data_IF_698194486464
#
_entry.id   IF_698194486464
#
_cell.length_a   1.000
_cell.length_b   1.000
_cell.length_c   1.000
_cell.angle_alpha   90.00
_cell.angle_beta   90.00
_cell.angle_gamma   90.00
#
_symmetry.space_group_name_H-M   'P 1'
#
loop_
_entity.id
_entity.type
_entity.pdbx_description
1 polymer ?
#
# COMPACT_ATOMS: atom_id res chain seq x y z
N UNK A 1 -13.56 15.89 -2.95
CA UNK A 1 -13.67 14.18 -2.18
C UNK A 1 -12.53 14.15 -1.14
N UNK A 2 -12.73 14.36 -0.44
CA UNK A 2 -11.76 13.90 0.63
C UNK A 2 -11.01 12.82 0.92
N UNK A 3 -9.17 12.35 0.44
CA UNK A 3 -8.74 11.08 0.26
C UNK A 3 -8.62 10.52 1.61
N UNK A 4 -9.14 9.19 1.47
CA UNK A 4 -8.95 8.16 2.88
C UNK A 4 -7.44 7.50 2.64
N UNK A 5 -6.57 7.53 3.60
CA UNK A 5 -5.43 6.97 3.29
C UNK A 5 -5.31 6.00 4.74
N UNK A 6 -4.99 4.43 4.25
CA UNK A 6 -4.62 3.22 4.77
C UNK A 6 -3.97 3.04 4.90
N UNK A 7 -2.60 3.77 5.82
CA UNK A 7 -1.28 3.45 5.75
C UNK A 7 -1.16 1.69 6.36
N UNK A 8 -0.61 0.93 5.48
CA UNK A 8 -0.54 -0.65 5.97
C UNK A 8 1.23 -0.52 6.55
N UNK A 9 1.94 -0.25 6.23
CA UNK A 9 3.50 0.08 6.41
C UNK A 9 4.45 1.23 6.05
N UNK A 10 5.46 2.01 6.94
CA UNK A 10 6.05 3.38 6.59
C UNK A 10 7.76 2.63 7.94
N UNK A 11 8.13 3.32 6.91
CA UNK A 11 9.22 3.42 7.46
C UNK A 11 10.78 3.79 7.12
N UNK A 12 12.02 3.56 7.39
CA UNK A 12 13.19 3.93 6.90
C UNK A 12 14.31 2.38 6.69
N UNK A 13 14.64 2.35 5.81
CA UNK A 13 15.45 1.24 5.95
C UNK A 13 15.69 0.78 4.60
N UNK A 14 16.18 -0.55 4.58
CA UNK A 14 16.90 -1.67 3.33
C UNK A 14 16.63 -2.75 2.97
N UNK A 15 15.69 -3.02 2.12
CA UNK A 15 15.54 -4.74 1.71
C UNK A 15 16.49 -5.70 2.72
N UNK A 16 15.89 -7.00 3.13
CA UNK A 16 16.87 -7.54 3.49
C UNK A 16 17.98 -8.43 2.53
N UNK A 17 19.13 -8.24 2.90
CA UNK A 17 20.05 -9.32 1.88
C UNK A 17 19.92 -10.38 1.09
N UNK A 18 18.36 -11.29 1.62
CA UNK A 18 17.74 -12.22 0.54
C UNK A 18 16.98 -11.42 -0.78
N UNK A 19 17.28 -10.06 -0.63
CA UNK A 19 16.66 -9.44 -1.92
C UNK A 19 14.67 -8.84 -1.44
N UNK A 20 14.85 -7.99 -2.15
CA UNK A 20 13.50 -6.97 -2.50
C UNK A 20 12.38 -7.51 -3.19
N UNK A 21 12.06 -9.43 -2.53
CA UNK A 21 11.08 -10.17 -3.47
C UNK A 21 9.69 -9.68 -2.81
N UNK A 22 8.57 -8.93 -3.56
CA UNK A 22 7.40 -8.65 -3.23
C UNK A 22 6.42 -9.83 -4.12
N UNK A 23 6.82 -10.51 -4.75
CA UNK A 23 6.07 -11.86 -5.56
C UNK A 23 4.89 -12.12 -5.09
N UNK A 24 4.93 -11.92 -4.37
CA UNK A 24 3.40 -12.78 -3.64
C UNK A 24 2.69 -11.29 -2.24
N UNK A 25 3.36 -10.11 -1.94
CA UNK A 25 2.51 -8.93 -1.82
C UNK A 25 1.15 -8.63 -2.06
N UNK A 26 0.39 -8.16 -0.77
CA UNK A 26 -0.81 -7.52 -1.15
C UNK A 26 -0.83 -6.65 -2.17
N UNK A 27 -1.62 -6.37 -2.76
CA UNK A 27 -1.11 -4.98 -4.15
C UNK A 27 -1.78 -4.12 -3.32
N UNK A 28 -1.06 -2.81 -3.04
CA UNK A 28 -1.13 -1.61 -2.90
C UNK A 28 -0.38 -0.57 -3.57
N UNK A 29 -0.77 0.64 -2.77
CA UNK A 29 0.28 2.07 -3.52
C UNK A 29 1.49 1.68 -2.86
N UNK A 30 2.54 2.13 -3.43
CA UNK A 30 3.81 2.83 -2.17
C UNK A 30 4.32 4.35 -2.66
N UNK A 31 4.96 4.80 -1.74
CA UNK A 31 5.81 5.78 -2.05
C UNK A 31 7.13 5.91 -1.44
N UNK A 32 7.95 6.06 -2.00
CA UNK A 32 9.27 5.47 -1.93
C UNK A 32 10.68 6.99 -2.25
N UNK A 33 10.65 7.41 -1.48
CA UNK A 33 11.86 8.32 -1.71
C UNK A 33 13.67 7.59 -1.43
N UNK A 34 14.33 7.72 -2.38
CA UNK A 34 15.51 6.84 -2.50
C UNK A 34 16.46 7.73 -1.15
N UNK A 35 17.09 6.74 -0.90
CA UNK A 35 18.44 7.48 0.51
C UNK A 35 19.80 7.37 -0.42
N UNK A 36 19.75 6.51 -0.89
CA UNK A 36 21.19 5.82 -1.76
C UNK A 36 20.93 4.49 -2.02
N UNK A 37 22.52 3.96 -2.19
CA UNK A 37 22.13 2.29 -2.32
C UNK A 37 21.69 2.10 -3.99
N UNK A 38 22.35 1.09 -4.34
CA UNK A 38 21.63 0.93 -5.89
C UNK A 38 20.88 -0.57 -6.19
N UNK A 39 19.83 -0.06 -7.01
CA UNK A 39 18.70 -0.88 -7.43
C UNK A 39 17.50 -0.57 -8.58
N UNK A 40 16.79 -1.40 -8.45
CA UNK A 40 15.91 -0.87 -9.91
C UNK A 40 14.49 -1.59 -9.90
N UNK A 41 13.83 -0.76 -10.00
CA UNK A 41 11.98 -1.32 -10.73
C UNK A 41 11.86 -1.81 -11.86
N UNK A 42 10.98 -2.95 -12.30
CA UNK A 42 10.72 -3.45 -13.53
C UNK A 42 9.24 -2.38 -13.38
N UNK A 43 9.79 -2.01 -14.93
CA UNK A 43 8.15 -1.03 -15.62
C UNK A 43 7.34 -2.30 -16.05
N UNK A 44 6.42 -1.54 -17.00
CA UNK A 44 5.36 -2.61 -17.58
C UNK A 44 5.53 -3.46 -18.47
N UNK A 45 7.04 -2.72 -19.29
CA UNK A 45 7.64 -3.94 -20.15
C UNK A 45 8.27 -4.93 -19.45
N UNK A 46 8.65 -4.54 -18.74
CA UNK A 46 9.60 -5.76 -17.90
C UNK A 46 11.40 -5.41 -17.55
N UNK A 47 11.51 -3.73 -18.64
CA UNK A 47 12.91 -3.46 -18.07
C UNK A 47 12.94 -3.33 -16.96
N UNK A 48 14.26 -3.48 -16.29
CA UNK A 48 14.95 -2.79 -15.56
C UNK A 48 14.92 -1.20 -15.31
N UNK A 49 14.41 -0.72 -14.64
CA UNK A 49 14.74 1.07 -14.31
C UNK A 49 15.77 1.22 -13.32
N UNK A 50 16.52 1.93 -13.04
CA UNK A 50 17.31 2.17 -11.46
C UNK A 50 16.68 3.07 -11.04
N UNK A 51 16.82 2.68 -9.81
CA UNK A 51 16.49 4.13 -8.80
C UNK A 51 17.93 4.79 -8.61
N UNK A 52 16.78 6.30 -8.19
CA UNK A 52 17.83 7.62 -8.59
C UNK A 52 17.39 8.57 -6.93
N UNK A 53 18.67 8.30 -6.29
CA UNK A 53 19.07 9.44 -5.59
C UNK A 53 18.39 10.61 -4.94
N UNK A 54 17.22 11.02 -4.67
CA UNK A 54 16.59 12.29 -4.05
C UNK A 54 15.30 12.39 -5.11
N UNK A 55 15.17 11.50 -5.41
CA UNK A 55 13.88 10.95 -6.17
C UNK A 55 12.83 10.39 -5.05
N UNK A 56 11.35 10.52 -5.65
CA UNK A 56 10.49 10.00 -4.94
C UNK A 56 9.32 9.87 -6.61
N UNK A 57 9.14 7.94 -5.66
CA UNK A 57 8.38 7.34 -6.57
C UNK A 57 7.24 6.90 -5.79
N UNK A 58 6.02 7.25 -6.43
CA UNK A 58 5.02 6.45 -6.39
C UNK A 58 4.67 5.45 -7.25
N UNK A 59 4.70 3.93 -6.80
CA UNK A 59 4.05 3.43 -7.23
C UNK A 59 2.14 2.99 -7.21
N UNK A 60 1.66 3.14 -8.20
CA UNK A 60 0.18 2.80 -8.54
C UNK A 60 -0.18 1.55 -7.95
N UNK A 61 -1.55 1.56 -7.79
CA UNK A 61 -2.28 0.35 -7.20
C UNK A 61 -2.24 -0.64 -7.84
N UNK A 62 -2.48 -0.55 -9.43
CA UNK A 62 -2.67 -1.13 -10.65
C UNK A 62 -1.58 -2.36 -11.30
N UNK A 63 0.10 -1.50 -10.95
CA UNK A 63 0.72 -1.88 -10.79
C UNK A 63 1.30 -3.26 -10.71
N UNK A 64 2.02 -4.02 -11.28
CA UNK A 64 2.34 -5.33 -10.50
C UNK A 64 3.95 -4.83 -10.27
N UNK A 65 4.58 -4.87 -9.38
CA UNK A 65 5.80 -4.24 -8.77
C UNK A 65 6.82 -5.57 -8.28
N UNK A 66 7.88 -4.78 -8.73
CA UNK A 66 8.79 -5.91 -8.83
C UNK A 66 10.71 -5.18 -8.51
N UNK A 67 10.87 -5.39 -7.75
CA UNK A 67 12.06 -4.71 -7.15
C UNK A 67 13.63 -5.27 -7.17
N UNK A 68 14.04 -4.62 -7.64
CA UNK A 68 15.77 -5.20 -6.84
C UNK A 68 16.43 -4.50 -6.33
N UNK A 69 17.54 -4.96 -5.43
CA UNK A 69 18.55 -4.28 -4.79
C UNK A 69 19.96 -4.85 -5.02
N UNK A 70 20.84 -4.37 -5.02
CA UNK A 70 22.14 -4.68 -4.85
C UNK A 70 22.54 -5.41 -3.57
N UNK A 71 22.72 -6.79 -3.29
CA UNK A 71 23.63 -6.83 -1.88
C UNK A 71 24.68 -6.11 -1.07
N UNK A 72 25.36 -5.61 -2.36
CA UNK A 72 26.51 -5.12 -1.58
C UNK A 72 26.57 -3.55 -1.36
N UNK A 73 25.59 -2.93 -2.29
CA UNK A 73 24.86 -1.81 -2.08
C UNK A 73 23.75 -1.12 -1.63
N UNK A 74 23.04 -2.04 -0.79
CA UNK A 74 21.71 -2.19 -0.87
C UNK A 74 20.86 -0.73 -0.83
N UNK A 75 19.91 -0.73 -1.45
CA UNK A 75 19.21 0.28 -1.45
C UNK A 75 18.33 0.87 -0.20
N UNK A 76 18.63 1.65 0.06
CA UNK A 76 18.02 3.02 1.31
C UNK A 76 17.06 3.72 0.78
N UNK A 77 16.02 3.86 1.48
CA UNK A 77 14.73 4.14 0.82
C UNK A 77 13.60 4.95 2.41
N UNK A 78 13.48 6.32 2.62
CA UNK A 78 12.00 6.38 3.26
C UNK A 78 10.46 5.42 2.28
N UNK A 79 9.74 5.15 2.88
CA UNK A 79 8.57 4.25 2.66
C UNK A 79 7.57 4.36 3.36
N UNK A 80 6.20 4.28 2.46
CA UNK A 80 4.79 4.35 2.92
C UNK A 80 4.38 3.12 2.03
N UNK A 81 3.33 1.72 2.11
CA UNK A 81 3.01 1.17 1.61
C UNK A 81 1.57 1.66 2.51
N UNK A 82 0.65 1.67 1.38
CA UNK A 82 -0.57 2.22 1.56
C UNK A 82 -1.88 1.62 0.85
N UNK A 83 -2.90 1.99 1.01
CA UNK A 83 -3.94 2.04 0.06
C UNK A 83 -4.77 3.29 0.10
N UNK A 84 -5.45 4.51 -1.03
CA UNK A 84 -6.18 5.45 -1.30
C UNK A 84 -7.44 5.09 -1.50
N UNK A 85 -8.42 5.99 -0.61
CA UNK A 85 -9.91 6.00 -1.83
C UNK A 85 -10.12 7.28 -1.99
N UNK A 86 -10.21 8.15 -3.30
CA UNK A 86 -9.78 6.82 -4.77
C UNK A 86 -8.40 6.33 -4.78
N UNK A 87 -8.27 5.21 -5.21
CA UNK A 87 -6.98 4.52 -5.57
C UNK A 87 -6.36 5.68 -6.94
N UNK A 88 -4.92 5.70 -6.45
CA UNK A 88 -4.33 5.89 -8.11
C UNK A 88 -3.97 5.08 -8.72
N UNK A 89 -4.41 5.17 -10.23
CA UNK A 89 -4.27 4.27 -11.24
C UNK A 89 -3.39 4.91 -12.43
N UNK A 90 -2.38 4.12 -12.79
CA UNK A 90 -1.24 4.95 -13.30
C UNK A 90 -0.66 3.89 -14.91
N UNK A 91 -0.69 3.71 -15.88
CA UNK A 91 0.33 2.78 -16.79
C UNK A 91 1.83 2.61 -16.32
N UNK A 92 2.23 3.56 -15.66
CA UNK A 92 3.89 4.11 -15.09
C UNK A 92 4.03 4.20 -13.37
N UNK A 93 4.92 4.16 -13.12
CA UNK A 93 5.54 4.53 -11.83
C UNK A 93 5.67 6.64 -11.81
N UNK A 94 5.25 6.90 -10.72
CA UNK A 94 4.82 8.81 -11.10
C UNK A 94 6.54 8.53 -10.26
N UNK A 95 7.40 9.48 -10.96
CA UNK A 95 9.01 9.64 -10.19
C UNK A 95 9.09 11.23 -10.34
N UNK A 96 9.31 11.87 -9.41
CA UNK A 96 9.88 12.76 -9.31
C UNK A 96 11.19 13.39 -8.66
N UNK A 97 11.64 14.30 -9.07
CA UNK A 97 13.67 14.56 -8.49
C UNK A 97 12.55 15.76 -7.46
N UNK A 98 12.99 15.21 -5.95
CA UNK A 98 12.50 16.22 -4.85
C UNK A 98 13.16 17.43 -4.88
N UNK A 99 13.89 18.30 -5.63
CA UNK A 99 14.81 19.26 -5.85
C UNK A 99 13.88 20.21 -6.46
N UNK A 100 13.15 19.59 -7.70
CA UNK A 100 12.40 20.36 -8.24
C UNK A 100 10.97 20.85 -7.59
N UNK A 101 10.58 20.91 -6.14
CA UNK A 101 9.37 20.85 -5.88
C UNK A 101 10.01 21.65 -4.29
N UNK A 102 9.68 23.01 -4.32
CA UNK A 102 9.80 23.51 -3.06
C UNK A 102 8.69 23.39 -1.71
N UNK A 103 9.90 23.13 -0.67
CA UNK A 103 9.49 22.08 0.49
C UNK A 103 9.47 21.00 0.62
N UNK A 104 9.11 19.73 -0.56
CA UNK A 104 9.64 18.79 -0.90
C UNK A 104 10.18 17.83 -0.25
N UNK A 105 11.80 18.65 0.07
CA UNK A 105 12.71 18.25 0.74
C UNK A 105 12.62 18.33 2.17
N UNK A 106 12.72 19.44 2.91
CA UNK A 106 12.01 19.68 4.01
C UNK A 106 11.01 19.45 4.86
N UNK A 107 10.00 18.53 4.21
CA UNK A 107 8.75 17.41 4.34
C UNK A 107 9.29 16.28 4.31
N UNK A 108 10.15 15.66 3.78
CA UNK A 108 10.50 14.26 3.61
C UNK A 108 11.96 14.15 4.78
N UNK A 109 12.31 15.25 5.23
CA UNK A 109 13.18 15.30 6.33
C UNK A 109 12.51 15.36 7.53
N UNK A 110 11.31 16.48 7.75
CA UNK A 110 10.89 16.08 8.38
C UNK A 110 10.25 15.09 9.03
N UNK A 111 9.43 14.32 7.63
CA UNK A 111 9.18 12.99 7.83
C UNK A 111 9.99 12.02 8.80
N UNK A 112 11.26 11.80 8.55
CA UNK A 112 12.09 10.37 8.48
C UNK A 112 12.63 11.37 10.14
N UNK A 113 12.46 12.44 10.42
CA UNK A 113 13.13 12.68 11.83
C UNK A 113 12.07 11.77 12.84
N UNK A 114 10.74 12.47 12.06
CA UNK A 114 9.32 11.81 13.24
C UNK A 114 9.63 10.60 13.00
N UNK A 115 9.71 9.50 11.96
CA UNK A 115 9.71 7.72 11.85
C UNK A 115 11.26 7.35 12.51
N UNK A 116 12.26 8.35 12.83
CA UNK A 116 13.16 7.63 13.78
C UNK A 116 13.17 7.73 14.79
N UNK A 117 12.24 8.81 15.65
CA UNK A 117 11.47 9.20 17.04
C UNK A 117 10.57 8.47 17.43
N UNK A 118 10.06 7.66 16.72
CA UNK A 118 8.48 6.97 17.31
C UNK A 118 8.81 5.44 17.22
N UNK A 119 7.97 4.75 18.18
CA UNK A 119 7.63 3.18 17.79
C UNK A 119 6.88 2.92 16.59
N UNK A 120 7.19 2.26 15.86
CA UNK A 120 6.50 1.81 14.58
C UNK A 120 5.22 1.21 14.95
N UNK A 121 4.46 0.72 15.73
CA UNK A 121 3.15 -0.09 15.43
C UNK A 121 2.27 0.90 15.87
N UNK A 122 2.49 1.96 17.00
CA UNK A 122 1.69 2.96 17.18
C UNK A 122 1.53 4.14 16.75
N UNK A 123 2.74 4.29 15.63
CA UNK A 123 2.49 5.81 14.83
C UNK A 123 2.34 5.58 13.34
N UNK A 124 1.69 4.16 13.05
CA UNK A 124 0.91 4.27 11.65
C UNK A 124 -0.22 4.33 11.71
N UNK A 125 -1.08 3.86 13.39
CA UNK A 125 -2.55 4.28 13.09
C UNK A 125 -2.72 5.78 13.66
N UNK A 126 -1.77 6.51 13.65
CA UNK A 126 -1.75 7.99 14.26
C UNK A 126 -2.35 8.76 13.27
N UNK A 127 -2.90 9.84 13.52
CA UNK A 127 -3.10 10.82 12.49
C UNK A 127 -2.17 11.06 11.56
N UNK A 128 -0.93 11.77 12.77
CA UNK A 128 0.31 12.38 12.56
C UNK A 128 0.80 11.47 10.75
N UNK A 129 0.61 10.27 11.26
CA UNK A 129 1.68 9.38 9.74
C UNK A 129 0.02 9.74 8.63
N UNK A 130 -0.66 9.64 8.93
CA UNK A 130 -1.64 9.97 7.46
C UNK A 130 -1.23 11.42 7.24
N UNK A 131 -1.66 12.53 7.70
CA UNK A 131 -0.75 13.96 7.50
C UNK A 131 0.69 13.96 6.79
N UNK A 132 1.24 13.28 7.07
CA UNK A 132 2.67 13.55 6.70
C UNK A 132 2.29 12.75 5.13
N UNK A 133 1.78 11.71 5.13
CA UNK A 133 1.72 10.84 3.95
C UNK A 133 0.83 12.05 2.59
N UNK A 134 -0.34 12.41 3.48
CA UNK A 134 -1.30 13.28 2.67
C UNK A 134 -0.09 15.04 2.22
N UNK A 135 0.52 15.15 3.31
CA UNK A 135 1.90 16.60 2.63
C UNK A 135 2.48 16.12 1.71
N UNK A 136 2.96 14.83 1.69
CA UNK A 136 3.81 14.48 0.51
C UNK A 136 2.90 14.08 -0.43
N UNK A 137 1.73 13.51 -0.76
CA UNK A 137 1.53 13.26 -1.91
C UNK A 137 0.89 14.85 -2.50
N UNK A 138 0.30 15.78 -1.87
CA UNK A 138 -0.01 17.06 -2.11
C UNK A 138 0.73 17.91 -2.91
N UNK A 139 2.11 18.09 -2.02
CA UNK A 139 3.38 17.94 -2.84
C UNK A 139 3.80 17.84 -4.24
N UNK A 140 3.94 16.49 -4.16
CA UNK A 140 4.07 15.64 -5.98
C UNK A 140 2.77 16.18 -6.22
N UNK A 141 1.94 16.00 -6.37
CA UNK A 141 0.14 17.04 -7.12
C UNK A 141 0.30 18.51 -7.63
N UNK A 142 1.41 18.69 -6.95
CA UNK A 142 1.97 20.36 -7.55
C UNK A 142 2.30 20.46 -8.95
N UNK A 143 3.35 19.22 -8.62
CA UNK A 143 3.98 19.55 -10.11
C UNK A 143 3.71 18.25 -11.17
N UNK A 144 2.82 17.33 -10.66
CA UNK A 144 2.60 16.38 -11.59
C UNK A 144 1.62 15.86 -10.72
N UNK A 145 0.09 16.17 -11.42
CA UNK A 145 -0.92 15.97 -10.97
C UNK A 145 -1.49 13.96 -10.96
N UNK A 146 -1.82 13.78 -9.77
CA UNK A 146 -2.09 12.25 -9.39
C UNK A 146 -3.33 11.48 -9.99
N UNK A 147 -3.16 10.97 -10.48
CA UNK A 147 -4.12 10.39 -11.66
C UNK A 147 -5.09 9.17 -10.60
N UNK A 148 -5.94 10.20 -9.48
CA UNK A 148 -6.71 9.28 -9.14
C UNK A 148 -7.99 9.14 -9.68
N UNK A 149 -8.47 7.59 -9.73
CA UNK A 149 -9.33 7.14 -10.07
C UNK A 149 -10.68 7.01 -9.33
N UNK A 150 -11.84 8.15 -9.73
CA UNK A 150 -12.90 8.14 -9.22
C UNK A 150 -13.89 7.97 -9.80
N UNK A 151 -14.09 6.65 -10.30
CA UNK A 151 -15.30 6.06 -10.56
C UNK A 151 -15.78 5.74 -9.14
N UNK A 152 -17.10 6.53 -9.40
CA UNK A 152 -18.22 6.49 -7.80
C UNK A 152 -18.41 5.21 -7.13
N UNK A 153 -18.74 4.54 -8.13
CA UNK A 153 -19.18 2.87 -8.03
C UNK A 153 -17.86 2.16 -7.36
N UNK A 154 -16.79 2.36 -7.40
CA UNK A 154 -15.52 1.77 -7.62
C UNK A 154 -15.19 2.36 -5.71
N UNK A 155 -15.17 3.38 -5.91
CA UNK A 155 -15.20 4.23 -4.30
C UNK A 155 -15.59 4.11 -3.37
N UNK A 156 -17.37 4.25 -3.53
CA UNK A 156 -18.16 3.44 -2.82
C UNK A 156 -18.23 2.50 -2.35
N UNK A 157 -17.89 1.06 -3.03
CA UNK A 157 -17.41 -0.25 -2.92
C UNK A 157 -16.10 0.07 -1.91
N UNK A 158 -15.07 0.17 -2.45
CA UNK A 158 -14.13 0.63 -1.03
C UNK A 158 -14.04 1.11 -0.59
N UNK A 159 -14.89 1.97 0.16
CA UNK A 159 -15.51 2.59 1.24
C UNK A 159 -16.16 1.63 1.77
N UNK A 160 -17.23 0.86 1.49
CA UNK A 160 -18.03 -0.26 2.21
C UNK A 160 -17.10 -0.65 2.71
N UNK A 161 -16.05 -1.58 1.88
CA UNK A 161 -15.13 -2.58 2.29
C UNK A 161 -14.49 -2.26 3.37
N UNK A 162 -13.84 -1.15 3.51
CA UNK A 162 -13.17 -0.34 4.28
C UNK A 162 -14.07 -0.08 6.04
N UNK A 163 -15.05 0.38 5.34
CA UNK A 163 -15.68 0.24 7.12
C UNK A 163 -16.41 -0.95 7.76
N UNK A 164 -16.32 -1.62 6.80
CA UNK A 164 -17.45 -3.38 6.60
C UNK A 164 -16.83 -4.74 7.27
N UNK A 165 -15.34 -4.63 6.38
CA UNK A 165 -14.57 -5.92 6.21
C UNK A 165 -14.19 -6.75 7.33
N UNK A 166 -14.83 -6.28 8.56
CA UNK A 166 -14.73 -6.88 10.34
C UNK A 166 -16.24 -8.28 9.96
N UNK A 167 -17.13 -7.50 9.24
CA UNK A 167 -18.77 -8.30 9.00
C UNK A 167 -18.52 -9.16 7.64
N UNK A 168 -19.35 -9.83 8.32
CA UNK A 168 -19.67 -11.43 6.97
C UNK A 168 -20.18 -10.40 5.54
N UNK A 169 -19.21 -10.02 4.89
CA UNK A 169 -19.39 -8.65 3.48
C UNK A 169 -19.56 -10.25 2.17
N UNK A 170 -20.24 -9.92 1.24
CA UNK A 170 -20.24 -10.77 0.46
C UNK A 170 -20.57 -10.10 -1.04
N UNK A 171 -20.00 -10.58 -1.88
CA UNK A 171 -19.65 -10.02 -3.72
C UNK A 171 -21.04 -9.36 -3.69
N UNK A 172 -21.95 -10.34 -3.66
CA UNK A 172 -23.41 -9.99 -4.30
C UNK A 172 -23.83 -8.79 -3.14
N UNK A 173 -23.98 -8.45 -1.82
CA UNK A 173 -24.00 -7.12 -1.11
C UNK A 173 -23.37 -5.96 -1.78
N UNK A 174 -22.14 -6.16 -2.16
CA UNK A 174 -21.44 -4.96 -2.73
C UNK A 174 -21.96 -4.62 -3.62
N UNK A 175 -22.52 -5.96 -4.75
CA UNK A 175 -22.94 -5.64 -6.34
C UNK A 175 -24.50 -4.76 -5.64
N UNK A 176 -25.07 -5.07 -5.04
CA UNK A 176 -26.35 -4.82 -4.95
C UNK A 176 -26.22 -3.61 -4.37
N UNK A 177 -25.45 -2.56 -3.02
CA UNK A 177 -25.51 -1.26 -2.84
C UNK A 177 -24.44 -0.40 -3.48
N UNK A 178 -23.84 -1.09 -5.29
CA UNK A 178 -23.39 -0.37 -6.17
C UNK A 178 -24.55 -0.45 -7.28
N UNK A 179 -25.91 -1.37 -7.19
CA UNK A 179 -26.81 -0.73 -7.61
C UNK A 179 -26.88 -1.94 -9.29
N UNK A 180 -25.89 -3.13 -9.48
CA UNK A 180 -25.38 -4.00 -10.17
C UNK A 180 -25.77 -4.54 -9.96
N UNK A 181 -25.33 -5.47 -11.31
CA UNK A 181 -26.14 -7.32 -11.59
C UNK A 181 -24.53 -7.79 -10.92
N UNK A 182 -24.21 -8.73 -10.10
CA UNK A 182 -23.35 -9.53 -9.15
C UNK A 182 -21.82 -9.66 -10.76
N UNK A 183 -21.99 -10.34 -11.71
CA UNK A 183 -21.36 -10.10 -12.52
C UNK A 183 -20.72 -9.36 -13.19
N UNK A 184 -21.60 -8.31 -13.32
CA UNK A 184 -20.93 -7.34 -14.46
C UNK A 184 -20.78 -6.30 -12.92
N UNK A 185 -20.67 -6.22 -11.80
CA UNK A 185 -19.78 -5.30 -10.89
C UNK A 185 -18.34 -6.12 -10.62
N UNK A 186 -18.38 -7.41 -10.70
CA UNK A 186 -17.64 -7.96 -10.56
C UNK A 186 -16.10 -8.37 -11.65
N UNK A 187 -16.61 -7.54 -13.24
CA UNK A 187 -16.29 -7.46 -14.26
C UNK A 187 -15.74 -6.31 -14.21
N UNK A 188 -16.51 -4.88 -13.42
CA UNK A 188 -15.95 -3.44 -13.63
C UNK A 188 -15.14 -3.72 -12.77
N UNK A 189 -15.10 -3.70 -11.54
CA UNK A 189 -14.13 -3.53 -10.18
C UNK A 189 -12.81 -4.96 -10.73
N UNK A 190 -12.64 -5.51 -11.47
CA UNK A 190 -11.80 -6.02 -11.92
C UNK A 190 -10.59 -5.43 -13.10
N UNK A 191 -11.68 -4.81 -13.97
CA UNK A 191 -11.45 -3.73 -15.12
C UNK A 191 -10.57 -2.65 -14.16
N UNK A 192 -10.95 -2.00 -13.77
CA UNK A 192 -10.60 -1.07 -12.68
C UNK A 192 -9.32 -1.65 -11.44
N UNK A 193 -9.18 -2.38 -10.73
CA UNK A 193 -8.41 -3.01 -9.64
C UNK A 193 -7.40 -3.91 -9.81
N UNK A 194 -7.70 -4.20 -11.01
CA UNK A 194 -6.64 -6.11 -11.85
C UNK A 194 -7.30 -7.18 -11.11
N UNK A 195 -8.25 -6.87 -9.43
CA UNK A 195 -8.41 -8.19 -8.41
C UNK A 195 -10.04 -7.82 -8.62
N UNK A 196 -10.69 -9.14 -8.12
CA UNK A 196 -12.02 -9.57 -7.57
C UNK A 196 -11.90 -8.59 -6.63
N UNK A 197 -13.47 -8.56 -5.97
CA UNK A 197 -13.78 -7.55 -5.04
C UNK A 197 -13.60 -8.23 -3.81
N UNK A 198 -13.72 -9.55 -3.64
CA UNK A 198 -13.63 -10.70 -2.94
C UNK A 198 -11.62 -10.97 -2.65
N UNK A 199 -11.11 -10.98 -3.88
CA UNK A 199 -9.76 -10.54 -3.50
C UNK A 199 -9.03 -9.61 -3.02
N UNK A 200 -9.55 -8.22 -3.09
CA UNK A 200 -9.56 -7.39 -2.54
C UNK A 200 -10.25 -7.06 -0.93
N UNK A 201 -11.35 -7.62 -0.19
CA UNK A 201 -11.77 -7.34 0.90
C UNK A 201 -10.65 -8.35 1.57
N UNK A 202 -10.12 -9.70 0.99
CA UNK A 202 -9.62 -10.23 1.62
C UNK A 202 -8.05 -9.64 2.05
N UNK A 203 -7.09 -9.59 1.23
CA UNK A 203 -6.16 -8.72 1.08
C UNK A 203 -6.32 -7.68 1.62
N UNK A 204 -7.57 -6.49 2.09
CA UNK A 204 -7.51 -5.87 3.36
C UNK A 204 -7.71 -6.75 4.68
N UNK A 205 -8.04 -7.24 4.77
CA UNK A 205 -8.87 -7.92 6.20
C UNK A 205 -7.03 -8.52 6.91
N UNK A 206 -6.48 -9.41 5.57
CA UNK A 206 -4.98 -9.92 5.61
C UNK A 206 -4.13 -8.66 6.43
N UNK A 207 -4.03 -7.07 5.65
CA UNK A 207 -3.45 -6.14 6.02
C UNK A 207 -3.82 -6.02 7.34
N UNK A 208 -5.25 -5.81 7.79
CA UNK A 208 -5.82 -5.31 8.94
C UNK A 208 -4.84 -6.14 10.00
N UNK A 209 -5.12 -7.52 9.77
CA UNK A 209 -4.91 -8.78 10.92
C UNK A 209 -3.29 -8.30 11.48
N UNK A 210 -2.49 -7.88 9.70
CA UNK A 210 -0.65 -7.92 10.24
C UNK A 210 -0.63 -6.60 11.06
N UNK A 211 -1.54 -5.60 10.64
CA UNK A 211 -1.51 -4.14 11.48
C UNK A 211 -1.60 -4.71 13.48
N UNK A 212 -2.78 -5.19 13.52
CA UNK A 212 -3.34 -5.83 14.97
C UNK A 212 -2.08 -6.75 15.50
N UNK A 213 -1.37 -7.75 15.09
CA UNK A 213 -0.64 -8.71 15.03
C UNK A 213 0.62 -7.83 15.71
N UNK A 214 1.39 -6.51 15.12
CA UNK A 214 2.47 -6.18 14.64
C UNK A 214 1.92 -4.84 16.57
N UNK A 215 0.75 -4.43 16.61
CA UNK A 215 0.74 -3.75 17.94
C UNK A 215 0.59 -4.73 18.81
N UNK A 216 1.05 -6.50 18.83
CA UNK A 216 0.67 -7.03 20.11
C UNK A 216 -0.20 -7.67 20.54
N UNK A 217 -1.64 -7.41 19.52
CA UNK A 217 -2.80 -8.70 19.69
C UNK A 217 -2.34 -10.07 19.49
N UNK A 218 -3.27 -10.90 19.81
CA UNK A 218 -2.76 -12.18 19.81
C UNK A 218 -3.71 -12.36 18.66
N UNK A 219 -3.36 -13.63 18.15
CA UNK A 219 -3.88 -14.84 16.59
C UNK A 219 -5.77 -14.60 16.66
N UNK A 220 -6.02 -14.72 17.89
CA UNK A 220 -7.39 -14.91 18.31
C UNK A 220 -8.25 -13.84 18.30
N UNK A 221 -7.81 -12.43 18.84
CA UNK A 221 -7.89 -11.27 19.07
C UNK A 221 -8.09 -10.51 17.60
N UNK A 222 -6.91 -10.78 16.50
CA UNK A 222 -6.77 -10.26 15.40
C UNK A 222 -7.80 -10.82 14.47
N UNK A 223 -8.03 -12.38 14.36
CA UNK A 223 -8.82 -13.38 14.12
C UNK A 223 -10.26 -12.46 14.17
N UNK A 224 -11.22 -12.61 15.43
CA UNK A 224 -11.96 -11.86 15.57
C UNK A 224 -12.39 -10.35 15.11
N UNK A 225 -11.61 -9.91 15.33
CA UNK A 225 -11.43 -8.28 14.53
C UNK A 225 -11.47 -7.98 13.18
N UNK A 226 -10.68 -8.75 12.52
CA UNK A 226 -11.05 -9.10 10.62
C UNK A 226 -11.59 -9.49 10.20
N UNK A 227 -12.72 -10.17 10.88
CA UNK A 227 -14.04 -11.05 10.53
C UNK A 227 -13.55 -12.25 9.94
N UNK A 228 -12.45 -13.39 10.37
CA UNK A 228 -12.30 -14.75 10.15
C UNK A 228 -12.87 -15.52 11.03
N UNK A 229 -13.29 -16.48 11.02
CA UNK A 229 -13.84 -17.39 11.43
C UNK A 229 -13.60 -18.76 13.05
N UNK A 230 -12.42 -18.36 12.44
CA UNK A 230 -11.11 -19.03 13.44
C UNK A 230 -9.91 -18.42 12.94
N UNK A 231 -8.95 -18.51 14.47
CA UNK A 231 -7.39 -18.13 14.38
C UNK A 231 -7.25 -19.33 13.21
N UNK A 232 -7.36 -20.51 12.69
CA UNK A 232 -6.69 -21.28 11.94
C UNK A 232 -7.00 -20.84 10.15
N UNK A 233 -7.75 -20.49 10.21
CA UNK A 233 -8.44 -19.73 8.73
C UNK A 233 -7.73 -18.48 8.62
N UNK A 234 -7.30 -17.80 9.54
CA UNK A 234 -6.70 -16.65 9.36
C UNK A 234 -5.14 -16.51 9.27
N UNK A 235 -4.54 -17.57 10.05
CA UNK A 235 -3.75 -18.40 10.11
C UNK A 235 -2.76 -19.04 8.70
N UNK A 236 -3.69 -19.55 7.70
CA UNK A 236 -3.80 -20.61 6.93
C UNK A 236 -3.36 -19.07 5.46
N UNK A 237 -4.38 -17.87 5.74
CA UNK A 237 -4.38 -16.92 4.81
C UNK A 237 -3.47 -16.41 5.10
N UNK A 238 -2.42 -16.14 5.62
CA UNK A 238 -1.38 -15.32 5.99
C UNK A 238 -0.07 -16.05 5.81
N UNK A 239 -0.18 -17.39 5.63
CA UNK A 239 0.34 -18.27 5.01
C UNK A 239 0.95 -18.10 3.67
N UNK A 240 -0.34 -18.33 2.93
CA UNK A 240 -0.45 -18.02 1.83
C UNK A 240 0.14 -16.67 0.90
N UNK A 241 -0.16 -15.55 1.90
CA UNK A 241 0.38 -13.91 1.24
C UNK A 241 1.18 -13.93 1.67
N UNK A 242 2.40 -14.45 2.86
CA UNK A 242 4.14 -14.53 3.10
C UNK A 242 5.00 -15.11 2.09
N UNK A 243 5.73 -13.87 1.43
CA UNK A 243 7.02 -14.22 1.18
C UNK A 243 7.84 -14.89 2.80
N UNK A 244 8.14 -16.02 2.56
CA UNK A 244 9.28 -16.93 3.25
C UNK A 244 10.68 -15.35 3.82
N UNK A 245 9.59 -14.80 5.23
CA UNK A 245 10.80 -13.79 5.67
C UNK A 245 11.62 -14.62 6.45
N UNK A 246 13.20 -14.74 6.00
CA UNK A 246 14.06 -15.20 7.22
C UNK A 246 13.84 -14.16 8.37
N UNK A 247 13.76 -15.33 9.62
CA UNK A 247 13.43 -14.41 10.82
C UNK A 247 15.12 -14.44 11.41
N UNK A 248 15.19 -13.02 11.39
CA UNK A 248 16.56 -12.53 12.57
C UNK A 248 15.57 -11.75 13.40
#
# INVERSE_FOLDING_TARGET
MEHQLYINYCGIGSPSATGWHLAREIEMQRLYYILGGSGSYCDGDGQQIPFQKGFLYLFPYNLRQQFASDPNDPIRHLFFDFLSTPPVIAPAPICINTADIGGLTEALELTMRILQSRSRPTFIESPLCSSLLHLLLSLMAEVKPLPFHTDEVICHSLEIIQQNFHKPLTVTQLAAEAGFEQNYFIRRFRGIMHQTPYAYLRNYRLMQARNLLRSGMTMDEAASKVGYESTASLARALRQTMPAQPVT
#
